data_IF_831831140382
#
_entry.id   IF_831831140382
#
_cell.length_a   1.000
_cell.length_b   1.000
_cell.length_c   1.000
_cell.angle_alpha   90.00
_cell.angle_beta   90.00
_cell.angle_gamma   90.00
#
_symmetry.space_group_name_H-M   'P 1'
#
loop_
_entity.id
_entity.type
_entity.pdbx_description
1 polymer ?
#
# COMPACT_ATOMS: atom_id res chain seq x y z
N UNK A 1 7.88 -18.27 -14.60
CA UNK A 1 7.89 -17.16 -13.04
C UNK A 1 6.26 -16.16 -13.69
N UNK A 2 5.94 -16.47 -12.50
CA UNK A 2 4.53 -16.06 -12.33
C UNK A 2 4.34 -14.10 -11.78
N UNK A 3 3.73 -13.93 -13.33
CA UNK A 3 3.20 -12.95 -13.16
C UNK A 3 2.38 -12.65 -11.69
N UNK A 4 2.28 -11.52 -10.73
CA UNK A 4 1.73 -11.34 -9.69
C UNK A 4 0.77 -9.98 -9.54
N UNK A 5 -0.28 -9.68 -8.79
CA UNK A 5 -0.41 -8.59 -8.39
C UNK A 5 -0.17 -8.20 -6.61
N UNK A 6 -0.22 -6.78 -6.52
CA UNK A 6 -0.24 -6.73 -5.27
C UNK A 6 -1.01 -5.76 -4.83
N UNK A 7 -1.72 -5.62 -3.74
CA UNK A 7 -2.56 -3.89 -3.73
C UNK A 7 -1.37 -2.80 -2.57
N UNK A 8 -1.28 -1.41 -2.91
CA UNK A 8 -0.73 -0.96 -2.04
C UNK A 8 -1.64 0.38 -2.13
N UNK A 9 -1.25 1.36 -0.83
CA UNK A 9 -1.64 1.95 -0.08
C UNK A 9 -0.18 3.16 -0.47
N UNK A 10 -0.80 4.24 -0.49
CA UNK A 10 0.36 5.27 0.06
C UNK A 10 -0.34 6.24 0.89
N UNK A 11 -0.06 6.11 2.30
CA UNK A 11 -1.20 6.25 3.30
C UNK A 11 -0.71 8.24 3.44
N UNK A 12 -1.29 8.82 4.74
CA UNK A 12 -1.85 10.08 4.75
C UNK A 12 -0.33 10.62 5.02
N UNK A 13 0.16 10.32 5.79
CA UNK A 13 1.39 10.28 6.60
C UNK A 13 2.49 10.74 5.27
N UNK A 14 2.74 10.02 4.35
CA UNK A 14 3.60 9.91 3.24
C UNK A 14 3.38 11.23 2.26
N UNK A 15 1.86 10.58 1.68
CA UNK A 15 1.02 11.83 0.51
C UNK A 15 1.35 12.98 1.40
N UNK A 16 0.89 13.65 2.68
CA UNK A 16 1.10 14.82 3.14
C UNK A 16 3.01 15.43 3.15
N UNK A 17 3.81 14.55 2.93
CA UNK A 17 4.95 14.95 2.99
C UNK A 17 5.40 15.02 1.35
N UNK A 18 4.42 14.94 0.50
CA UNK A 18 4.67 15.19 -0.79
C UNK A 18 5.66 14.05 -2.02
N UNK A 19 5.84 12.93 -1.39
CA UNK A 19 6.57 11.94 -1.64
C UNK A 19 6.30 10.47 -2.34
N UNK A 20 5.20 10.97 -3.06
CA UNK A 20 4.35 10.11 -3.89
C UNK A 20 5.06 9.49 -5.18
N UNK A 21 5.75 10.43 -6.00
CA UNK A 21 6.98 10.56 -6.96
C UNK A 21 7.89 9.80 -6.59
N UNK A 22 8.55 9.71 -5.18
CA UNK A 22 9.68 9.11 -5.12
C UNK A 22 9.29 7.72 -4.89
N UNK A 23 8.32 7.31 -3.71
CA UNK A 23 7.65 6.28 -3.41
C UNK A 23 7.06 5.18 -5.14
N UNK A 24 6.42 6.20 -6.18
CA UNK A 24 6.08 4.98 -7.38
C UNK A 24 7.63 4.84 -8.24
N UNK A 25 8.61 5.66 -8.19
CA UNK A 25 9.89 5.32 -8.43
C UNK A 25 10.46 3.92 -8.07
N UNK A 26 10.48 4.08 -6.92
CA UNK A 26 11.04 2.56 -6.52
C UNK A 26 10.21 1.23 -7.13
N UNK A 27 8.92 1.56 -6.93
CA UNK A 27 8.48 0.56 -7.87
C UNK A 27 8.53 0.08 -8.88
N UNK A 28 8.97 1.07 -9.90
CA UNK A 28 8.85 1.13 -11.44
C UNK A 28 10.97 0.59 -11.43
N UNK A 29 11.75 1.15 -10.74
CA UNK A 29 12.83 0.72 -10.45
C UNK A 29 13.34 -0.80 -10.46
N UNK A 30 12.17 -1.44 -9.43
CA UNK A 30 11.97 -2.81 -9.65
C UNK A 30 11.61 -3.52 -10.10
N UNK A 31 10.75 -3.12 -11.12
CA UNK A 31 10.21 -3.55 -12.24
C UNK A 31 8.62 -3.43 -11.77
N UNK A 32 8.20 -3.49 -10.85
CA UNK A 32 6.73 -3.41 -10.60
C UNK A 32 6.18 -2.53 -11.54
N UNK A 33 4.99 -2.66 -12.12
CA UNK A 33 4.24 -1.86 -12.81
C UNK A 33 3.00 -1.19 -12.40
N UNK A 34 2.64 -0.03 -11.90
CA UNK A 34 1.07 0.58 -11.78
C UNK A 34 0.36 0.54 -12.90
N UNK A 35 -0.46 -0.15 -12.31
CA UNK A 35 -1.71 -0.96 -13.37
C UNK A 35 -3.29 -0.26 -13.11
N UNK A 36 -3.33 0.20 -12.41
CA UNK A 36 -4.09 1.13 -11.48
C UNK A 36 -3.88 1.72 -10.53
N UNK A 37 -4.57 3.08 -10.43
CA UNK A 37 -4.05 4.17 -9.88
C UNK A 37 -5.73 4.83 -9.45
N UNK A 38 -5.67 5.76 -7.81
CA UNK A 38 -6.66 6.72 -7.53
C UNK A 38 -6.10 7.36 -6.57
N UNK A 39 -6.36 8.49 -6.54
CA UNK A 39 -6.37 9.55 -4.78
C UNK A 39 -7.61 9.19 -4.27
N UNK A 40 -8.03 9.03 -3.07
CA UNK A 40 -9.09 8.94 -2.51
C UNK A 40 -8.66 9.83 -0.79
N UNK A 41 -9.71 9.99 -0.34
CA UNK A 41 -9.60 10.04 1.00
C UNK A 41 -11.05 9.48 1.37
N UNK A 42 -10.60 8.52 2.37
CA UNK A 42 -11.73 7.76 2.95
C UNK A 42 -12.29 8.27 3.57
N UNK A 43 -13.69 7.38 3.50
CA UNK A 43 -14.51 7.74 4.77
C UNK A 43 -14.14 6.64 5.93
N UNK A 44 -15.18 6.67 7.01
CA UNK A 44 -14.59 6.06 7.98
C UNK A 44 -15.33 4.11 7.28
N UNK A 45 -16.70 4.68 6.73
CA UNK A 45 -16.64 3.39 6.41
C UNK A 45 -15.72 2.17 5.47
N UNK A 46 -15.54 3.05 4.49
CA UNK A 46 -14.57 2.34 3.84
C UNK A 46 -12.86 1.85 4.49
N UNK A 47 -12.53 3.35 5.55
CA UNK A 47 -11.27 2.46 6.52
C UNK A 47 -11.59 1.25 6.81
N UNK A 48 -13.02 1.16 8.02
CA UNK A 48 -13.74 0.52 8.29
C UNK A 48 -13.46 -0.92 7.88
N UNK A 49 -14.30 -1.29 6.94
CA UNK A 49 -14.28 -2.36 6.14
C UNK A 49 -13.16 -2.77 5.37
N UNK A 50 -11.74 -1.89 5.08
CA UNK A 50 -10.80 -2.44 4.59
C UNK A 50 -10.25 -3.16 5.84
N UNK A 51 -10.27 -2.65 6.80
CA UNK A 51 -9.01 -3.25 7.54
C UNK A 51 -9.97 -3.98 8.74
N UNK A 52 -11.35 -4.60 8.03
CA UNK A 52 -12.64 -5.52 8.96
C UNK A 52 -11.69 -6.51 9.51
N UNK A 53 -10.74 -7.43 9.48
CA UNK A 53 -9.78 -8.34 9.53
C UNK A 53 -9.17 -7.63 11.01
N UNK A 54 -8.83 -6.63 11.46
CA UNK A 54 -8.29 -6.34 12.75
C UNK A 54 -9.45 -4.93 13.30
N UNK A 55 -10.86 -5.88 13.27
CA UNK A 55 -11.73 -4.38 14.09
C UNK A 55 -11.89 -4.95 15.38
N UNK A 56 -11.41 -6.49 15.88
CA UNK A 56 -11.23 -6.47 17.55
C UNK A 56 -10.09 -6.32 18.28
N UNK A 57 -9.21 -5.91 17.43
CA UNK A 57 -7.90 -5.50 17.99
C UNK A 57 -7.83 -4.21 18.64
N UNK A 58 -7.09 -3.86 19.68
CA UNK A 58 -7.12 -2.52 20.21
C UNK A 58 -6.23 -1.48 19.69
N UNK A 59 -5.90 -1.55 18.61
CA UNK A 59 -5.24 -0.53 17.74
C UNK A 59 -6.30 -0.24 16.52
N UNK A 60 -7.38 -0.52 16.53
CA UNK A 60 -8.17 -0.71 15.06
C UNK A 60 -8.81 0.84 15.21
N UNK A 61 -9.40 1.67 15.93
CA UNK A 61 -10.21 2.46 16.13
C UNK A 61 -8.72 3.55 15.77
N UNK A 62 -7.79 3.53 16.32
CA UNK A 62 -6.45 4.73 16.07
C UNK A 62 -6.20 4.30 14.56
N UNK A 63 -5.92 3.02 13.79
CA UNK A 63 -5.68 2.94 12.36
C UNK A 63 -6.34 3.37 11.55
N UNK A 64 -8.37 3.14 11.70
CA UNK A 64 -8.89 3.73 11.14
C UNK A 64 -9.02 5.31 10.94
N UNK A 65 -8.95 5.73 12.36
CA UNK A 65 -8.44 7.29 12.41
C UNK A 65 -7.02 7.95 11.44
N UNK A 66 -6.33 7.49 11.57
CA UNK A 66 -5.04 7.48 10.83
C UNK A 66 -5.44 8.13 9.22
N UNK A 67 -6.13 6.58 8.84
CA UNK A 67 -6.45 6.41 7.52
C UNK A 67 -7.43 7.06 6.94
N UNK A 68 -8.15 7.88 7.44
CA UNK A 68 -8.83 8.64 7.04
C UNK A 68 -8.97 10.54 7.78
N UNK A 69 -7.55 10.24 7.80
CA UNK A 69 -6.83 11.75 8.60
C UNK A 69 -6.15 12.83 7.39
N UNK A 70 -6.51 12.18 6.11
CA UNK A 70 -5.84 12.84 4.76
C UNK A 70 -5.94 12.01 3.46
N UNK A 71 -6.06 12.80 2.50
CA UNK A 71 -6.18 11.46 1.45
C UNK A 71 -5.08 10.66 1.04
N UNK A 72 -5.48 9.85 0.56
CA UNK A 72 -4.42 8.59 0.28
C UNK A 72 -4.37 7.76 -1.36
N UNK A 73 -3.40 7.65 -2.07
CA UNK A 73 -3.13 6.72 -2.93
C UNK A 73 -3.24 5.59 -3.13
N UNK A 74 -4.23 4.69 -3.75
CA UNK A 74 -4.60 3.48 -3.91
C UNK A 74 -4.15 3.03 -5.30
N UNK A 75 -3.65 1.54 -5.30
CA UNK A 75 -2.89 1.34 -6.17
C UNK A 75 -2.59 -0.18 -6.36
N UNK A 76 -2.82 -0.85 -7.99
CA UNK A 76 -2.14 -1.86 -8.35
C UNK A 76 -1.07 -2.10 -8.62
N UNK A 77 -0.16 -3.45 -8.34
CA UNK A 77 1.25 -2.59 -8.84
C UNK A 77 0.97 -4.72 -9.34
N UNK A 78 1.77 -4.72 -10.81
CA UNK A 78 2.27 -6.12 -11.84
C UNK A 78 3.51 -6.25 -11.71
N UNK A 79 4.16 -7.42 -11.44
CA UNK A 79 5.23 -8.03 -12.01
C UNK A 79 5.59 -9.44 -11.26
N UNK A 80 6.47 -9.81 -11.47
CA UNK A 80 7.46 -11.34 -10.72
C UNK A 80 7.45 -11.17 -8.92
N UNK A 81 6.60 -12.13 -8.61
CA UNK A 81 6.62 -12.33 -7.30
C UNK A 81 6.22 -10.51 -6.78
N UNK A 82 5.23 -9.98 -7.06
CA UNK A 82 5.04 -8.61 -7.02
C UNK A 82 4.91 -8.73 -5.11
N UNK A 83 4.08 -9.40 -4.43
CA UNK A 83 3.95 -9.34 -3.08
C UNK A 83 5.20 -9.12 -2.42
N UNK A 84 5.97 -10.08 -2.43
CA UNK A 84 7.26 -10.49 -2.01
C UNK A 84 7.98 -9.09 -2.16
N UNK A 85 8.03 -9.04 -3.10
CA UNK A 85 9.42 -7.60 -4.40
C UNK A 85 8.70 -6.37 -3.39
N UNK A 86 7.44 -6.06 -3.63
CA UNK A 86 6.66 -5.02 -2.66
C UNK A 86 6.94 -4.86 -0.94
N UNK A 87 6.93 -6.11 -0.75
CA UNK A 87 7.18 -5.78 0.53
C UNK A 87 8.71 -5.83 0.98
N UNK A 88 9.52 -5.91 0.72
CA UNK A 88 11.16 -6.34 0.72
C UNK A 88 11.63 -4.88 0.76
N UNK A 89 10.89 -3.39 -0.43
CA UNK A 89 10.85 -2.41 -0.83
C UNK A 89 10.52 -1.68 0.46
N UNK A 90 9.09 -1.68 0.87
CA UNK A 90 8.56 -1.16 1.77
C UNK A 90 9.68 -1.38 3.36
N UNK A 91 9.74 -2.56 3.50
CA UNK A 91 10.94 -2.43 4.34
C UNK A 91 9.97 -3.40 5.32
N UNK A 92 10.23 -3.05 6.65
CA UNK A 92 9.61 -3.58 8.40
C UNK A 92 9.20 -2.92 8.62
N UNK A 93 7.66 -3.03 9.29
CA UNK A 93 6.61 -2.14 9.70
C UNK A 93 6.91 -1.20 10.44
N UNK A 94 7.97 -1.27 11.68
CA UNK A 94 8.72 -0.38 12.16
C UNK A 94 9.90 0.41 11.52
N UNK A 95 10.00 1.48 11.03
CA UNK A 95 10.57 2.24 10.39
C UNK A 95 12.29 2.12 11.31
N UNK A 96 12.23 2.51 12.42
CA UNK A 96 13.55 2.16 13.04
C UNK A 96 14.58 0.64 12.88
N UNK A 97 13.55 -0.12 12.53
CA UNK A 97 14.02 -1.51 12.07
C UNK A 97 14.20 -2.22 10.84
N UNK A 98 13.47 -1.30 10.20
CA UNK A 98 13.57 -1.02 8.62
C UNK A 98 15.05 -0.95 8.10
N UNK A 99 15.35 -2.21 7.21
CA UNK A 99 17.20 -1.92 6.17
C UNK A 99 17.02 -0.14 5.64
N UNK A 100 17.75 0.31 5.50
CA UNK A 100 18.24 1.48 4.78
C UNK A 100 18.13 1.23 3.41
N UNK A 101 17.46 2.12 2.56
CA UNK A 101 17.25 2.79 1.62
C UNK A 101 15.35 1.72 1.17
N UNK A 102 15.08 1.32 2.21
CA UNK A 102 13.51 0.95 2.18
C UNK A 102 12.51 1.98 2.04
N UNK A 103 11.56 1.73 2.00
CA UNK A 103 10.69 3.07 1.71
C UNK A 103 10.27 3.50 3.31
N UNK A 104 9.79 2.06 4.19
CA UNK A 104 9.68 3.08 5.58
C UNK A 104 10.82 3.62 6.08
N UNK A 105 12.18 3.02 6.05
CA UNK A 105 13.36 3.79 6.74
C UNK A 105 13.54 5.31 6.31
N UNK A 106 13.05 5.56 4.75
CA UNK A 106 13.10 6.84 4.25
C UNK A 106 12.41 7.47 4.64
N UNK A 107 11.11 7.04 4.42
CA UNK A 107 10.00 8.30 4.71
C UNK A 107 9.08 8.33 5.72
N UNK A 108 8.57 7.07 6.58
CA UNK A 108 7.84 6.84 7.63
C UNK A 108 8.56 7.22 9.12
N UNK A 109 7.56 7.40 9.67
CA UNK A 109 8.09 8.48 11.11
C UNK A 109 8.11 7.80 12.67
N UNK A 110 7.09 6.95 12.05
CA UNK A 110 6.73 5.59 13.56
C UNK A 110 6.08 4.47 12.66
N UNK A 111 5.44 3.20 13.70
CA UNK A 111 4.78 1.89 13.13
C UNK A 111 3.53 2.42 12.95
N UNK A 112 3.06 3.47 13.63
CA UNK A 112 1.51 3.65 12.78
C UNK A 112 1.54 4.86 11.71
N UNK A 113 2.59 5.30 11.71
CA UNK A 113 2.62 6.58 10.40
C UNK A 113 3.54 6.17 9.69
N UNK A 114 3.70 4.93 8.98
CA UNK A 114 4.51 3.93 8.44
C UNK A 114 4.62 3.90 7.12
N UNK A 115 3.89 4.72 6.31
CA UNK A 115 4.25 5.31 4.69
C UNK A 115 3.59 4.71 3.99
N UNK A 116 3.44 3.60 3.98
CA UNK A 116 2.65 2.50 2.76
C UNK A 116 2.22 1.57 3.33
N UNK A 117 1.37 0.76 2.75
CA UNK A 117 0.56 -0.50 2.89
C UNK A 117 0.53 -1.59 1.69
N UNK A 118 1.11 -2.49 2.20
CA UNK A 118 1.08 -3.35 0.83
C UNK A 118 0.33 -4.89 1.23
N UNK A 119 -0.30 -5.71 0.36
CA UNK A 119 -1.00 -7.28 0.45
C UNK A 119 0.56 -7.77 1.20
N UNK A 120 0.31 -9.13 1.99
CA UNK A 120 1.11 -9.79 2.33
C UNK A 120 0.69 -11.67 1.82
N UNK A 121 -0.15 -11.25 1.41
CA UNK A 121 -0.50 -12.49 0.52
C UNK A 121 -1.34 -12.90 -0.78
N UNK A 122 -1.47 -13.74 -1.38
CA UNK A 122 -2.19 -13.90 -2.84
C UNK A 122 -3.68 -13.75 -2.30
N UNK A 123 -4.29 -14.27 -1.69
CA UNK A 123 -5.62 -13.86 -1.19
C UNK A 123 -6.00 -12.47 -0.36
N UNK A 124 -5.15 -12.54 0.16
CA UNK A 124 -5.30 -10.50 0.46
C UNK A 124 -5.29 -9.99 -0.70
N UNK A 125 -4.39 -10.48 -1.51
CA UNK A 125 -4.18 -9.16 -2.98
C UNK A 125 -5.67 -8.93 -3.55
N UNK A 126 -6.00 -10.12 -4.16
CA UNK A 126 -7.07 -10.50 -4.38
C UNK A 126 -8.45 -9.88 -3.58
N UNK A 127 -8.14 -10.00 -2.20
CA UNK A 127 -9.18 -9.01 -1.59
C UNK A 127 -9.27 -7.97 -1.75
N UNK A 128 -8.48 -7.10 -1.65
CA UNK A 128 -7.90 -5.52 -1.54
C UNK A 128 -8.07 -5.20 -3.01
N UNK A 129 -7.70 -6.16 -3.45
CA UNK A 129 -7.72 -4.82 -5.36
C UNK A 129 -9.28 -4.60 -5.35
N UNK A 130 -9.73 -6.09 -5.31
CA UNK A 130 -10.98 -5.56 -5.42
C UNK A 130 -12.04 -4.80 -4.76
N UNK A 131 -11.64 -5.05 -3.29
CA UNK A 131 -12.31 -3.52 -2.28
C UNK A 131 -12.20 -2.22 -3.03
N UNK A 132 -11.06 -1.79 -3.81
CA UNK A 132 -11.22 -0.23 -4.78
C UNK A 132 -10.99 -0.67 -5.56
N UNK A 133 -11.12 -1.38 -6.83
CA UNK A 133 -11.12 -1.47 -8.26
C UNK A 133 -11.83 -2.53 -8.89
N UNK A 134 -12.81 -2.24 -9.53
CA UNK A 134 -13.57 -3.09 -10.12
C UNK A 134 -12.22 -3.40 -11.38
N UNK A 135 -12.69 -4.56 -11.75
CA UNK A 135 -11.86 -5.37 -13.06
C UNK A 135 -11.80 -4.56 -13.69
N UNK A 136 -12.46 -3.73 -14.51
CA UNK A 136 -12.62 -3.17 -15.96
C UNK A 136 -11.67 -1.59 -15.77
N UNK A 137 -11.39 -1.32 -14.24
CA UNK A 137 -10.55 0.13 -13.32
C UNK A 137 -8.76 -0.57 -13.58
N UNK A 138 -8.55 -1.76 -13.69
CA UNK A 138 -7.28 -2.67 -13.99
C UNK A 138 -6.80 -2.61 -15.02
N UNK A 139 -5.57 -2.06 -15.19
CA UNK A 139 -5.09 -2.42 -16.92
C UNK A 139 -3.66 -2.75 -17.02
N UNK A 140 -3.60 -4.46 -16.94
CA UNK A 140 -2.18 -5.11 -17.42
C UNK A 140 -1.53 -4.73 -18.16
N UNK A 141 -0.39 -4.30 -17.99
CA UNK A 141 0.41 -4.13 -19.23
C UNK A 141 1.66 -5.63 -19.54
N UNK A 142 1.90 -5.65 -20.29
CA UNK A 142 2.72 -6.59 -21.17
C UNK A 142 4.14 -6.53 -20.63
N UNK A 143 4.58 -7.49 -20.17
CA UNK A 143 6.50 -7.35 -19.83
C UNK A 143 7.27 -6.85 -20.61
#
# INVERSE_FOLDING_TARGET
>A
MAVERTFSIIKPDAVAKNVIGQILARFEAAGLKVIAARMMHLSRAQAEGFYAVHRERPFFKDLVDFMISGPVLVQVLQGDNAILKNRDLMGATDPKKAAKGTIRADFADSIDANAVHGSDAPDTARAEIAFFFPGYEVFPRQA
#
